data_IF_892046832349
#
_entry.id   IF_892046832349
#
_cell.length_a   1.000
_cell.length_b   1.000
_cell.length_c   1.000
_cell.angle_alpha   90.00
_cell.angle_beta   90.00
_cell.angle_gamma   90.00
#
_symmetry.space_group_name_H-M   'P 1'
#
loop_
_entity.id
_entity.type
_entity.pdbx_description
1 polymer ?
#
# COMPACT_ATOMS: atom_id res chain seq x y z
N UNK A 1 -29.24 -43.06 -15.04
CA UNK A 1 -28.65 -42.76 -13.93
C UNK A 1 -29.49 -41.90 -13.31
N UNK A 2 -29.84 -41.85 -12.23
CA UNK A 2 -30.30 -41.02 -11.36
C UNK A 2 -29.10 -40.68 -10.40
N UNK A 3 -28.40 -39.96 -10.88
CA UNK A 3 -27.46 -39.27 -10.03
C UNK A 3 -27.98 -38.54 -8.85
N UNK A 4 -27.93 -38.40 -7.32
CA UNK A 4 -28.43 -37.27 -6.93
C UNK A 4 -27.72 -36.06 -7.51
N UNK A 5 -28.36 -34.59 -7.07
CA UNK A 5 -28.02 -33.69 -7.82
C UNK A 5 -26.39 -33.23 -7.39
N UNK A 6 -25.40 -32.48 -7.57
CA UNK A 6 -24.38 -32.30 -7.06
C UNK A 6 -24.56 -31.33 -5.94
N UNK A 7 -24.37 -31.19 -4.95
CA UNK A 7 -24.08 -30.36 -3.71
C UNK A 7 -22.69 -29.61 -3.26
N UNK A 8 -23.18 -28.06 -3.09
CA UNK A 8 -21.93 -27.35 -2.89
C UNK A 8 -21.60 -27.52 -1.33
N UNK A 9 -20.39 -27.39 -0.99
CA UNK A 9 -19.50 -27.53 -0.07
C UNK A 9 -18.59 -26.78 0.27
N UNK A 10 -18.66 -25.92 1.60
CA UNK A 10 -17.51 -24.95 1.74
C UNK A 10 -17.06 -25.25 3.25
N UNK A 11 -15.83 -24.55 3.08
CA UNK A 11 -14.94 -25.10 4.30
C UNK A 11 -15.28 -23.64 5.31
N UNK A 12 -15.88 -24.05 6.24
CA UNK A 12 -16.07 -23.01 7.14
C UNK A 12 -15.39 -22.80 8.37
N UNK A 13 -13.95 -21.57 8.30
CA UNK A 13 -12.97 -21.26 9.06
C UNK A 13 -13.82 -21.43 10.51
N UNK A 14 -15.49 -21.11 10.96
CA UNK A 14 -15.48 -21.26 12.37
C UNK A 14 -15.97 -22.35 13.33
N UNK A 15 -15.73 -23.81 11.86
CA UNK A 15 -16.08 -25.03 12.22
C UNK A 15 -14.48 -26.20 12.21
N UNK A 16 -14.22 -25.64 11.23
CA UNK A 16 -12.75 -25.88 10.72
C UNK A 16 -12.94 -26.72 9.67
N UNK A 17 -14.02 -27.45 9.39
CA UNK A 17 -15.04 -28.39 8.73
C UNK A 17 -15.66 -28.43 7.62
N UNK A 18 -15.60 -29.19 6.83
CA UNK A 18 -16.59 -28.94 5.23
C UNK A 18 -18.15 -29.37 4.93
N UNK A 19 -18.59 -28.30 5.23
CA UNK A 19 -20.06 -28.29 5.57
C UNK A 19 -21.10 -28.21 4.26
N UNK A 20 -22.28 -28.54 4.43
CA UNK A 20 -23.03 -28.06 2.91
C UNK A 20 -23.16 -26.89 2.80
N UNK A 21 -23.37 -25.76 1.79
CA UNK A 21 -23.96 -24.60 1.44
C UNK A 21 -25.34 -24.55 1.60
N UNK A 22 -26.04 -24.18 2.61
CA UNK A 22 -27.69 -23.52 2.39
C UNK A 22 -27.88 -22.30 2.11
N UNK A 23 -28.29 -21.88 0.98
CA UNK A 23 -28.55 -20.43 0.79
C UNK A 23 -30.05 -20.10 1.42
N UNK A 24 -30.00 -18.77 1.41
CA UNK A 24 -31.09 -18.08 2.59
C UNK A 24 -32.42 -18.65 1.78
N UNK A 25 -33.22 -17.78 1.63
CA UNK A 25 -34.43 -17.71 0.90
C UNK A 25 -34.37 -17.58 -0.51
N UNK A 26 -35.00 -18.10 -1.26
CA UNK A 26 -35.26 -17.92 -2.90
C UNK A 26 -34.39 -18.71 -3.66
N UNK A 27 -33.03 -19.35 -3.10
CA UNK A 27 -31.81 -19.64 -3.51
C UNK A 27 -31.07 -17.95 -3.30
N UNK A 28 -31.18 -17.27 -2.54
CA UNK A 28 -30.35 -15.75 -2.33
C UNK A 28 -28.83 -16.36 -1.38
N UNK A 29 -28.35 -15.05 -2.33
CA UNK A 29 -26.98 -15.64 -1.31
C UNK A 29 -26.40 -13.99 -0.93
N UNK A 30 -26.53 -13.68 0.49
CA UNK A 30 -25.75 -12.23 0.91
C UNK A 30 -24.66 -12.83 0.78
N UNK A 31 -23.35 -12.17 0.18
CA UNK A 31 -21.77 -11.92 0.07
C UNK A 31 -21.21 -10.93 0.38
N UNK A 32 -20.42 -10.97 1.43
CA UNK A 32 -19.49 -9.72 1.80
C UNK A 32 -17.77 -10.35 1.72
N UNK A 33 -16.91 -9.90 0.83
CA UNK A 33 -15.42 -9.94 0.78
C UNK A 33 -14.80 -8.88 1.31
N UNK A 34 -13.97 -8.68 2.04
CA UNK A 34 -12.82 -7.21 2.04
C UNK A 34 -12.37 -7.31 0.88
N UNK A 35 -12.99 -5.60 0.75
CA UNK A 35 -12.40 -4.98 -0.11
C UNK A 35 -10.45 -4.39 0.05
N UNK A 36 -10.05 -3.43 -1.06
CA UNK A 36 -8.84 -3.61 -0.41
C UNK A 36 -8.51 -2.13 0.57
N UNK A 37 -7.33 -1.71 0.61
CA UNK A 37 -6.69 -0.38 1.55
C UNK A 37 -6.23 0.37 0.24
N UNK A 38 -6.73 1.41 -0.23
CA UNK A 38 -6.33 2.16 -0.97
C UNK A 38 -5.38 3.07 -0.96
N UNK A 39 -4.27 2.67 -0.03
CA UNK A 39 -2.99 3.47 0.16
C UNK A 39 -2.02 3.71 -1.06
N UNK A 40 -2.34 2.22 -2.20
CA UNK A 40 -1.08 2.50 -2.58
C UNK A 40 -1.24 1.50 -4.16
N UNK A 41 -0.83 0.71 -4.97
CA UNK A 41 -1.10 0.27 -6.63
C UNK A 41 -1.60 -1.16 -5.93
N UNK A 42 -2.29 -2.14 -6.87
CA UNK A 42 -3.00 -3.44 -6.62
C UNK A 42 -1.23 -4.09 -6.32
N UNK A 43 -1.07 -5.21 -6.38
CA UNK A 43 0.16 -6.13 -6.43
C UNK A 43 -1.07 -7.82 -6.76
N UNK A 44 -0.16 -8.64 -6.82
CA UNK A 44 -0.34 -10.18 -7.25
C UNK A 44 -0.71 -10.81 -6.00
N UNK A 45 -1.11 -10.32 -4.85
CA UNK A 45 -1.67 -11.04 -3.70
C UNK A 45 -3.42 -10.32 -3.80
N UNK A 46 -3.72 -9.58 -4.41
CA UNK A 46 -4.93 -8.54 -4.53
C UNK A 46 -5.57 -9.68 -5.71
N UNK A 47 -5.08 -9.46 -7.02
CA UNK A 47 -5.40 -9.97 -8.46
C UNK A 47 -5.76 -11.44 -8.43
N UNK A 48 -4.65 -12.24 -6.86
CA UNK A 48 -4.73 -14.10 -6.73
C UNK A 48 -6.77 -14.06 -6.09
N UNK A 49 -6.68 -12.84 -5.04
CA UNK A 49 -7.42 -13.08 -4.11
C UNK A 49 -9.28 -12.85 -4.69
N UNK A 50 -8.94 -11.82 -5.34
CA UNK A 50 -10.07 -11.47 -6.56
C UNK A 50 -10.75 -11.95 -7.72
N UNK A 51 -9.88 -12.37 -7.88
CA UNK A 51 -9.76 -13.84 -9.28
C UNK A 51 -10.85 -14.67 -8.99
N UNK A 52 -10.04 -15.55 -7.43
CA UNK A 52 -10.45 -16.67 -6.80
C UNK A 52 -12.01 -16.24 -6.63
N UNK A 53 -12.47 -15.23 -6.11
CA UNK A 53 -13.83 -14.93 -5.56
C UNK A 53 -14.53 -14.50 -6.74
N UNK A 54 -14.35 -14.10 -8.06
CA UNK A 54 -14.78 -14.13 -9.17
C UNK A 54 -15.38 -15.57 -9.71
N UNK A 55 -14.17 -15.93 -9.79
CA UNK A 55 -14.10 -17.71 -10.65
C UNK A 55 -15.45 -18.09 -9.21
N UNK A 56 -15.53 -17.99 -8.06
CA UNK A 56 -16.52 -18.54 -6.98
C UNK A 56 -18.18 -18.05 -7.53
N UNK A 57 -17.87 -16.84 -7.38
CA UNK A 57 -19.21 -16.13 -8.02
C UNK A 57 -19.80 -16.95 -9.20
N UNK A 58 -19.02 -16.77 -10.19
CA UNK A 58 -19.32 -17.79 -11.71
C UNK A 58 -19.55 -19.00 -11.49
N UNK A 59 -19.22 -19.97 -10.11
CA UNK A 59 -19.68 -21.44 -10.24
C UNK A 59 -20.82 -21.28 -9.58
N UNK A 60 -21.64 -20.46 -8.39
CA UNK A 60 -22.51 -20.58 -7.48
C UNK A 60 -23.54 -19.50 -8.37
N UNK A 61 -23.26 -19.12 -9.39
CA UNK A 61 -24.52 -18.40 -9.98
C UNK A 61 -24.87 -19.01 -11.40
N UNK A 62 -23.76 -19.92 -12.17
CA UNK A 62 -24.31 -20.42 -13.16
C UNK A 62 -23.99 -21.67 -13.35
N UNK A 63 -23.14 -22.51 -12.62
CA UNK A 63 -23.66 -23.90 -12.24
C UNK A 63 -24.25 -24.08 -11.23
N UNK A 64 -24.69 -23.93 -9.84
CA UNK A 64 -25.49 -23.85 -9.17
C UNK A 64 -27.02 -23.02 -8.97
N UNK A 65 -26.83 -22.25 -9.94
CA UNK A 65 -28.45 -20.81 -10.19
C UNK A 65 -28.65 -20.42 -8.62
N UNK A 66 -27.74 -20.22 -8.19
CA UNK A 66 -27.67 -19.10 -6.73
C UNK A 66 -28.15 -17.43 -7.20
N UNK A 67 -29.28 -16.79 -6.39
CA UNK A 67 -29.05 -15.37 -6.71
C UNK A 67 -28.27 -14.91 -5.50
N UNK A 68 -26.95 -14.31 -6.33
CA UNK A 68 -25.80 -13.76 -5.47
C UNK A 68 -26.13 -12.34 -5.43
N UNK A 69 -25.87 -11.83 -4.67
CA UNK A 69 -26.01 -10.24 -4.22
C UNK A 69 -24.41 -10.21 -3.66
N UNK A 70 -23.55 -9.76 -4.56
CA UNK A 70 -22.22 -9.59 -3.49
C UNK A 70 -21.76 -7.84 -3.76
N UNK A 71 -21.35 -7.81 -2.33
CA UNK A 71 -20.75 -6.16 -1.86
C UNK A 71 -19.30 -6.69 -1.31
N UNK A 72 -18.23 -5.86 -1.86
CA UNK A 72 -17.18 -5.39 -1.12
C UNK A 72 -16.84 -3.82 -1.03
N UNK A 73 -16.31 -3.69 0.56
CA UNK A 73 -16.37 -2.22 0.93
C UNK A 73 -14.46 -1.59 0.14
N UNK A 74 -14.36 -0.57 0.20
CA UNK A 74 -13.14 0.28 0.56
C UNK A 74 -12.73 1.01 1.55
N UNK A 75 -11.36 0.49 1.98
CA UNK A 75 -10.80 0.97 3.14
C UNK A 75 -10.49 2.33 2.48
N UNK A 76 -11.01 3.38 2.71
CA UNK A 76 -10.66 4.72 2.26
C UNK A 76 -10.15 5.96 3.18
N UNK A 77 -10.22 5.33 4.58
CA UNK A 77 -9.82 5.52 5.60
C UNK A 77 -8.86 4.63 6.85
N UNK A 78 -7.44 4.82 6.63
CA UNK A 78 -6.73 4.29 7.38
C UNK A 78 -5.18 4.88 7.50
N UNK A 79 -4.46 4.72 8.40
CA UNK A 79 -3.22 5.45 9.14
C UNK A 79 -2.05 5.16 7.96
N UNK A 80 -2.21 4.17 6.96
CA UNK A 80 -1.00 3.96 5.94
C UNK A 80 -1.65 5.17 4.91
N UNK A 81 -3.03 5.45 4.48
CA UNK A 81 -3.46 6.32 3.94
C UNK A 81 -3.21 7.74 4.09
N UNK A 82 -3.28 8.20 5.50
CA UNK A 82 -3.21 9.54 6.06
C UNK A 82 -1.47 9.93 5.94
N UNK A 83 -0.30 8.78 6.52
CA UNK A 83 0.94 8.87 6.46
C UNK A 83 1.40 8.99 4.53
N UNK A 84 0.49 8.30 3.91
CA UNK A 84 1.36 8.07 2.69
C UNK A 84 0.64 9.34 1.73
N UNK A 85 -0.32 9.56 1.63
CA UNK A 85 -0.97 10.96 1.32
C UNK A 85 -0.60 12.40 1.73
N UNK A 86 -0.06 12.48 3.12
CA UNK A 86 0.61 13.57 3.37
C UNK A 86 2.17 14.07 3.43
N UNK A 87 2.79 12.42 3.07
CA UNK A 87 4.27 12.56 2.24
C UNK A 87 4.48 12.88 0.94
N UNK A 88 2.98 12.13 0.43
CA UNK A 88 3.34 12.80 -1.01
C UNK A 88 2.77 14.37 -1.44
N UNK A 89 1.75 14.84 -0.78
CA UNK A 89 1.43 16.24 -0.62
C UNK A 89 2.70 17.29 -0.18
N UNK A 90 3.52 16.98 0.86
CA UNK A 90 5.02 17.25 0.78
C UNK A 90 6.61 16.98 0.29
N UNK A 91 6.45 15.81 -0.64
CA UNK A 91 7.14 16.01 -1.74
C UNK A 91 6.66 16.75 -2.71
N UNK A 92 5.30 16.87 -3.19
CA UNK A 92 4.70 17.64 -4.26
C UNK A 92 5.64 19.04 -4.05
N UNK A 93 4.99 19.67 -2.92
CA UNK A 93 5.08 21.14 -2.85
C UNK A 93 7.04 20.82 -2.15
N UNK A 94 7.76 20.25 -2.13
CA UNK A 94 9.23 20.45 -1.91
C UNK A 94 9.83 20.50 -3.41
N UNK A 95 9.10 19.79 -4.04
CA UNK A 95 9.62 19.96 -5.41
C UNK A 95 9.32 20.60 -6.35
N UNK A 96 8.02 21.37 -5.86
CA UNK A 96 7.59 22.90 -6.53
C UNK A 96 8.25 24.26 -5.95
N UNK A 97 8.91 24.36 -4.70
CA UNK A 97 9.32 25.26 -4.50
C UNK A 97 10.43 25.61 -5.09
N UNK A 98 10.64 26.67 -5.67
CA UNK A 98 11.63 27.88 -6.30
C UNK A 98 13.04 27.53 -5.43
N UNK A 99 13.23 27.64 -4.04
CA UNK A 99 14.31 27.40 -3.15
C UNK A 99 14.77 25.99 -3.33
N UNK A 100 14.02 24.93 -3.59
CA UNK A 100 14.54 23.37 -3.65
C UNK A 100 14.97 23.58 -4.82
N UNK A 101 16.91 23.55 -4.73
CA UNK A 101 17.98 22.98 -5.92
C UNK A 101 18.28 21.56 -5.94
N UNK A 102 18.29 21.33 -6.72
CA UNK A 102 18.92 19.69 -7.02
C UNK A 102 20.14 19.65 -5.64
N UNK A 103 21.15 20.57 -5.56
CA UNK A 103 22.29 20.36 -4.86
C UNK A 103 21.36 20.36 -3.49
N UNK A 104 20.58 21.38 -2.87
CA UNK A 104 20.17 21.19 -1.59
C UNK A 104 19.07 19.47 -1.59
N UNK A 105 18.67 19.38 -2.20
CA UNK A 105 17.71 18.07 -2.50
C UNK A 105 18.89 16.96 -2.46
N UNK A 106 19.72 16.63 -3.22
CA UNK A 106 20.96 15.80 -2.92
C UNK A 106 20.91 15.34 -1.60
N UNK A 107 21.61 16.48 -0.62
CA UNK A 107 22.01 16.81 0.68
C UNK A 107 20.90 16.23 1.35
N UNK A 108 19.41 16.45 1.41
CA UNK A 108 18.27 16.28 2.01
C UNK A 108 18.19 14.78 1.74
N UNK A 109 18.10 14.23 0.47
CA UNK A 109 17.69 12.97 0.29
C UNK A 109 18.56 11.76 0.98
N UNK A 110 20.07 12.25 1.08
CA UNK A 110 21.09 11.35 1.51
C UNK A 110 21.14 11.65 2.85
N UNK A 111 20.53 12.83 3.74
CA UNK A 111 21.07 12.91 4.75
C UNK A 111 19.55 11.80 5.44
N UNK A 112 18.53 11.99 4.83
CA UNK A 112 17.08 10.88 5.31
C UNK A 112 17.34 9.37 4.91
N UNK A 113 18.52 9.11 4.14
CA UNK A 113 18.75 7.71 3.79
C UNK A 113 19.70 7.43 4.68
N UNK A 114 20.32 8.21 4.81
CA UNK A 114 21.44 8.02 6.06
C UNK A 114 20.92 7.49 7.75
N UNK A 115 20.24 8.87 7.77
CA UNK A 115 19.49 8.70 9.18
C UNK A 115 18.56 7.10 9.37
N UNK A 116 17.39 6.84 8.17
CA UNK A 116 16.76 5.53 8.27
C UNK A 116 17.75 4.31 8.09
N UNK A 117 18.87 4.24 7.84
CA UNK A 117 19.40 3.53 8.25
C UNK A 117 19.98 3.18 9.24
N UNK A 118 20.83 4.20 10.01
CA UNK A 118 21.33 4.17 11.21
C UNK A 118 20.30 3.65 12.22
N UNK A 119 18.81 3.95 12.34
CA UNK A 119 17.57 3.76 13.00
C UNK A 119 17.35 2.09 12.46
N UNK A 120 17.37 1.74 11.43
CA UNK A 120 17.36 0.27 10.98
C UNK A 120 18.47 -0.52 11.75
N UNK A 121 19.27 -0.01 11.67
CA UNK A 121 20.92 -0.81 12.54
C UNK A 121 20.67 -0.79 14.53
N UNK A 122 20.00 0.59 14.59
CA UNK A 122 19.74 0.68 15.83
C UNK A 122 18.51 -0.90 16.46
N UNK A 123 17.64 -1.15 15.22
CA UNK A 123 16.73 -1.77 15.66
C UNK A 123 16.87 -3.33 15.53
N UNK A 124 18.13 -2.96 14.71
CA UNK A 124 18.72 -4.62 14.07
C UNK A 124 19.59 -5.39 15.04
N UNK A 125 20.03 -4.22 15.97
CA UNK A 125 20.60 -4.69 17.55
C UNK A 125 20.14 -4.85 17.94
N UNK A 126 18.76 -4.35 18.46
CA UNK A 126 18.08 -4.57 19.26
C UNK A 126 17.25 -6.31 19.30
N UNK A 127 16.77 -6.28 17.79
CA UNK A 127 16.63 -7.21 17.27
C UNK A 127 17.31 -8.85 17.82
N UNK A 128 18.83 -8.81 17.49
CA UNK A 128 19.62 -9.49 17.89
C UNK A 128 19.81 -10.06 19.14
N UNK A 129 19.57 -8.69 20.29
CA UNK A 129 19.97 -8.87 21.66
C UNK A 129 18.69 -9.70 21.92
N UNK A 130 17.70 -9.82 21.85
CA UNK A 130 15.94 -10.04 22.11
C UNK A 130 16.65 -12.04 21.27
N UNK A 131 16.63 -12.28 20.06
CA UNK A 131 16.94 -13.62 19.61
C UNK A 131 18.02 -14.10 20.85
N UNK A 132 19.12 -13.27 21.22
CA UNK A 132 19.87 -13.96 22.01
C UNK A 132 19.73 -14.43 23.40
N UNK A 133 18.70 -13.39 24.12
CA UNK A 133 18.35 -13.52 25.09
C UNK A 133 16.79 -14.42 25.33
N UNK A 134 15.90 -14.62 24.41
CA UNK A 134 14.87 -15.24 24.24
C UNK A 134 15.05 -16.85 24.02
N UNK A 135 14.09 -17.80 24.23
CA UNK A 135 14.08 -19.24 23.95
C UNK A 135 12.73 -19.92 23.34
N UNK A 136 12.63 -21.26 22.38
CA UNK A 136 11.47 -21.74 22.09
C UNK A 136 10.94 -20.25 21.11
N UNK A 137 9.67 -20.44 21.11
CA UNK A 137 9.12 -19.97 20.29
C UNK A 137 9.14 -18.22 19.97
N UNK A 138 9.32 -17.65 21.65
CA UNK A 138 9.89 -15.86 21.42
C UNK A 138 10.93 -16.15 20.47
N UNK A 139 11.85 -16.95 20.25
CA UNK A 139 13.51 -16.42 19.54
C UNK A 139 13.01 -16.97 17.90
N UNK A 140 12.42 -17.94 17.63
CA UNK A 140 11.90 -17.93 16.38
C UNK A 140 11.05 -17.13 15.94
N UNK A 141 10.59 -16.30 16.89
CA UNK A 141 9.65 -14.80 16.20
C UNK A 141 10.93 -13.45 15.81
N UNK A 142 11.45 -13.77 16.80
CA UNK A 142 12.73 -12.61 16.87
C UNK A 142 13.69 -12.94 15.52
N UNK A 143 14.11 -13.93 15.14
CA UNK A 143 14.56 -14.36 14.49
C UNK A 143 13.76 -14.16 12.73
N UNK A 144 12.21 -14.58 13.03
CA UNK A 144 11.82 -14.05 11.41
C UNK A 144 11.53 -12.65 10.99
N UNK A 145 11.76 -11.57 12.44
CA UNK A 145 11.20 -10.34 12.34
C UNK A 145 12.59 -9.83 11.94
N UNK A 146 14.06 -10.51 12.59
CA UNK A 146 14.82 -10.53 12.41
C UNK A 146 15.27 -10.18 10.33
N UNK A 147 15.16 -11.08 9.71
CA UNK A 147 14.85 -11.68 8.58
C UNK A 147 14.29 -10.82 7.75
N UNK A 148 13.16 -10.39 8.09
CA UNK A 148 12.06 -9.17 7.94
C UNK A 148 12.95 -7.67 7.47
N UNK A 149 13.21 -7.99 8.89
CA UNK A 149 14.24 -6.29 8.96
C UNK A 149 15.24 -6.16 8.10
N UNK A 150 16.48 -7.29 7.95
CA UNK A 150 17.29 -7.21 6.79
C UNK A 150 17.26 -7.21 5.52
N UNK A 151 15.87 -7.33 5.34
CA UNK A 151 15.66 -7.04 3.23
C UNK A 151 15.38 -6.02 3.51
N UNK A 152 14.91 -5.18 4.67
CA UNK A 152 14.63 -3.70 4.67
C UNK A 152 15.35 -2.82 4.72
N UNK A 153 16.58 -3.30 5.39
CA UNK A 153 17.68 -2.59 5.54
C UNK A 153 18.87 -2.94 4.33
N UNK A 154 18.89 -3.91 3.36
CA UNK A 154 19.66 -4.00 2.37
C UNK A 154 19.12 -3.53 1.21
N UNK A 155 17.44 -3.13 1.03
CA UNK A 155 17.01 -2.17 0.16
C UNK A 155 17.52 -0.69 0.72
N UNK A 156 17.85 -0.24 1.96
CA UNK A 156 17.83 1.13 2.56
C UNK A 156 19.57 1.45 2.22
N UNK A 157 20.24 0.40 1.78
CA UNK A 157 21.85 0.42 1.45
C UNK A 157 21.78 0.52 0.27
N UNK A 158 21.13 -0.28 -0.77
CA UNK A 158 20.83 -0.05 -1.97
C UNK A 158 20.15 1.30 -2.77
N UNK A 159 19.08 1.78 -1.91
CA UNK A 159 19.01 3.65 -2.01
C UNK A 159 19.80 4.36 -2.02
N UNK A 160 21.00 3.87 -1.20
CA UNK A 160 21.67 5.21 -0.73
C UNK A 160 22.74 4.85 -1.87
N UNK A 161 23.05 3.70 -2.32
CA UNK A 161 24.36 2.80 -3.75
C UNK A 161 22.97 4.08 -4.74
N UNK A 162 22.09 3.82 -5.13
CA UNK A 162 21.51 4.12 -6.30
C UNK A 162 21.56 5.61 -6.35
N UNK A 163 21.36 6.46 -5.41
CA UNK A 163 21.51 7.89 -5.06
C UNK A 163 23.15 8.25 -5.77
N UNK A 164 23.36 7.78 -5.36
CA UNK A 164 24.86 7.96 -5.53
C UNK A 164 25.11 7.99 -7.18
N UNK A 165 24.91 7.19 -7.42
CA UNK A 165 25.17 6.69 -9.16
C UNK A 165 24.55 7.02 -9.71
N UNK A 166 22.92 7.67 -9.35
CA UNK A 166 22.05 8.09 -10.73
C UNK A 166 21.59 9.12 -10.48
N UNK A 167 21.95 9.82 -9.17
CA UNK A 167 22.07 11.25 -8.85
C UNK A 167 22.81 12.05 -8.60
N UNK A 168 23.86 11.74 -7.82
CA UNK A 168 24.51 12.33 -7.20
C UNK A 168 26.10 12.40 -8.71
N UNK A 169 26.51 11.30 -8.79
CA UNK A 169 27.36 11.47 -9.73
C UNK A 169 27.26 12.08 -11.21
N UNK A 170 25.88 11.93 -11.96
CA UNK A 170 25.47 12.63 -13.24
C UNK A 170 25.82 13.97 -12.48
N UNK A 171 24.85 14.49 -11.26
CA UNK A 171 24.86 16.17 -10.87
C UNK A 171 26.28 16.52 -10.78
N UNK A 172 27.36 16.14 -10.42
CA UNK A 172 28.75 16.40 -10.01
C UNK A 172 29.47 16.71 -11.36
N UNK A 173 29.16 15.74 -12.25
CA UNK A 173 29.28 15.69 -13.62
C UNK A 173 28.99 17.04 -14.87
N UNK A 174 27.98 17.27 -14.23
CA UNK A 174 26.45 18.25 -15.16
C UNK A 174 27.98 19.65 -14.40
N UNK A 175 27.80 19.97 -12.98
CA UNK A 175 28.44 21.04 -12.97
C UNK A 175 29.77 21.25 -13.37
N UNK A 176 30.81 20.12 -13.93
CA UNK A 176 31.82 20.45 -14.22
C UNK A 176 31.84 20.97 -15.81
N UNK A 177 30.60 20.61 -16.69
CA UNK A 177 30.31 21.43 -18.20
C UNK A 177 29.77 22.21 -18.00
N UNK A 178 30.57 23.92 -18.12
CA UNK A 178 29.72 25.08 -18.73
C UNK A 178 29.02 24.82 -20.00
N UNK A 179 27.97 24.81 -20.31
CA UNK A 179 27.76 24.81 -21.91
C UNK A 179 26.17 24.90 -22.17
N UNK A 180 25.07 26.02 -21.83
CA UNK A 180 24.08 26.09 -22.77
C UNK A 180 22.97 25.29 -22.81
N UNK A 181 21.90 25.48 -22.24
CA UNK A 181 20.77 25.29 -22.73
C UNK A 181 20.19 24.05 -22.33
N UNK A 182 20.86 22.95 -22.15
CA UNK A 182 20.43 21.37 -21.68
C UNK A 182 20.70 21.36 -20.27
N UNK A 183 20.75 21.91 -19.46
CA UNK A 183 20.85 22.05 -17.69
C UNK A 183 19.71 21.80 -16.97
N UNK A 184 18.53 22.53 -17.50
CA UNK A 184 17.53 22.58 -16.67
C UNK A 184 16.64 21.56 -17.27
N UNK A 185 16.78 20.84 -18.43
CA UNK A 185 15.92 19.38 -18.46
C UNK A 185 16.69 18.39 -17.68
N UNK A 186 17.76 18.32 -17.76
CA UNK A 186 18.47 17.35 -17.16
C UNK A 186 18.50 17.33 -15.76
N UNK A 187 18.43 18.69 -15.22
CA UNK A 187 18.01 18.98 -13.48
C UNK A 187 16.68 18.13 -13.27
N UNK A 188 15.72 18.57 -13.75
CA UNK A 188 14.60 17.92 -14.10
C UNK A 188 14.51 16.54 -14.02
N UNK A 189 14.72 15.95 -14.77
CA UNK A 189 15.30 14.38 -15.04
C UNK A 189 16.03 13.93 -13.61
N UNK A 190 17.30 14.29 -13.31
CA UNK A 190 17.79 14.45 -11.73
C UNK A 190 17.10 14.33 -10.75
N UNK A 191 16.26 15.14 -10.67
CA UNK A 191 14.93 15.44 -9.42
C UNK A 191 14.17 14.82 -9.47
N UNK A 192 13.84 14.32 -10.86
CA UNK A 192 12.85 12.88 -10.29
C UNK A 192 13.01 11.85 -9.98
N UNK A 193 14.61 11.56 -10.78
CA UNK A 193 14.97 10.65 -10.17
C UNK A 193 15.46 10.24 -8.55
N UNK A 194 16.02 11.13 -8.46
CA UNK A 194 16.11 11.49 -6.25
C UNK A 194 14.88 11.35 -5.86
N UNK A 195 13.69 11.98 -6.28
CA UNK A 195 12.52 11.69 -5.81
C UNK A 195 11.69 10.57 -5.99
N UNK A 196 12.36 9.88 -6.68
CA UNK A 196 11.71 8.34 -7.18
C UNK A 196 12.79 7.52 -6.25
N UNK A 197 13.85 7.58 -6.17
CA UNK A 197 14.70 6.41 -5.23
C UNK A 197 14.52 7.09 -3.66
N UNK A 198 14.44 8.30 -3.17
CA UNK A 198 14.59 8.73 -1.98
C UNK A 198 12.84 9.31 -1.19
N UNK A 199 11.93 8.72 -2.05
CA UNK A 199 10.43 9.10 -1.35
C UNK A 199 10.15 8.90 0.02
N UNK A 200 10.43 7.44 0.23
CA UNK A 200 10.53 7.29 1.42
C UNK A 200 11.15 8.09 2.72
N UNK A 201 12.11 8.35 2.68
CA UNK A 201 13.22 8.45 3.50
C UNK A 201 13.03 10.03 3.70
N UNK A 202 13.03 10.51 2.31
CA UNK A 202 12.35 12.31 2.11
C UNK A 202 11.49 12.28 2.20
N UNK A 203 9.98 11.76 2.40
CA UNK A 203 9.33 11.98 2.49
C UNK A 203 8.87 12.38 4.46
N UNK A 204 9.50 11.16 4.90
CA UNK A 204 9.36 11.00 6.69
C UNK A 204 10.11 12.02 7.06
N UNK A 205 11.60 12.21 6.38
CA UNK A 205 12.06 13.33 7.10
C UNK A 205 10.81 14.86 6.79
N UNK A 206 10.41 14.81 5.82
CA UNK A 206 9.44 16.68 5.90
C UNK A 206 8.21 16.55 6.48
N UNK A 207 8.24 15.30 6.83
CA UNK A 207 6.49 14.78 7.46
C UNK A 207 6.40 15.46 8.99
N UNK A 208 6.67 17.05 9.17
CA UNK A 208 7.22 17.48 10.03
C UNK A 208 5.61 18.38 10.58
N UNK A 209 5.49 18.74 11.58
CA UNK A 209 3.85 19.98 12.12
C UNK A 209 4.24 21.23 11.09
N UNK A 210 5.61 21.82 11.18
CA UNK A 210 5.54 23.01 10.23
C UNK A 210 5.42 22.82 8.76
N UNK A 211 5.70 21.88 8.10
CA UNK A 211 5.55 21.28 6.74
C UNK A 211 4.19 20.99 6.69
N UNK A 212 3.56 20.78 7.29
CA UNK A 212 2.03 20.48 7.14
C UNK A 212 1.41 21.63 7.05
N UNK A 213 1.64 22.68 7.37
CA UNK A 213 0.90 23.91 8.01
C UNK A 213 0.68 24.54 6.32
N UNK A 214 -0.93 24.65 6.61
CA UNK A 214 -1.74 24.79 5.56
C UNK A 214 -2.33 23.66 4.52
N UNK A 215 -1.63 22.61 4.49
CA UNK A 215 -2.14 21.45 4.18
C UNK A 215 -3.50 20.55 4.82
N UNK A 216 -4.28 20.85 3.60
CA UNK A 216 -6.13 20.36 4.28
C UNK A 216 -5.89 18.38 4.19
N UNK A 217 -5.37 18.23 5.00
CA UNK A 217 -4.66 16.45 5.37
C UNK A 217 -6.43 15.55 4.27
N UNK A 218 -7.75 16.29 4.92
CA UNK A 218 -9.04 15.33 4.27
C UNK A 218 -8.99 15.69 3.24
N UNK A 219 -8.83 16.55 2.52
CA UNK A 219 -8.74 16.54 0.76
C UNK A 219 -7.46 15.92 0.31
N UNK A 220 -6.41 16.09 0.68
CA UNK A 220 -5.12 15.18 0.39
C UNK A 220 -5.53 13.49 0.45
N UNK A 221 -6.41 13.06 1.71
CA UNK A 221 -6.45 11.89 1.73
C UNK A 221 -7.83 11.32 0.53
N UNK A 222 -8.53 12.08 0.78
CA UNK A 222 -9.32 11.61 -0.38
C UNK A 222 -9.31 11.18 -1.77
N UNK A 223 -8.64 12.54 -2.16
CA UNK A 223 -7.89 12.81 -3.30
C UNK A 223 -7.21 11.34 -3.58
N UNK A 224 -5.98 11.23 -2.36
CA UNK A 224 -5.26 9.79 -2.84
C UNK A 224 -6.25 8.64 -2.87
N UNK A 225 -7.35 8.31 -1.92
CA UNK A 225 -7.99 7.26 -2.24
C UNK A 225 -8.16 6.84 -3.34
N UNK A 226 -9.00 8.40 -3.78
CA UNK A 226 -9.86 7.73 -5.14
C UNK A 226 -8.63 7.81 -5.94
N UNK A 227 -7.29 8.12 -6.05
CA UNK A 227 -6.30 7.59 -7.17
C UNK A 227 -6.46 6.05 -7.45
N UNK A 228 -6.00 5.45 -5.96
CA UNK A 228 -5.88 4.24 -5.90
C UNK A 228 -6.93 3.48 -6.14
N UNK A 229 -8.42 3.92 -5.40
CA UNK A 229 -9.63 3.44 -5.78
C UNK A 229 -9.48 2.81 -7.57
N UNK A 230 -9.66 3.98 -8.11
CA UNK A 230 -9.75 3.71 -9.61
C UNK A 230 -8.49 3.15 -10.19
N UNK A 231 -7.03 3.06 -9.67
CA UNK A 231 -6.39 2.05 -10.43
C UNK A 231 -6.46 0.86 -9.99
N UNK A 232 -7.39 0.29 -8.99
CA UNK A 232 -7.62 -0.93 -8.51
C UNK A 232 -8.92 -1.51 -9.05
N UNK A 233 -9.94 -0.72 -9.55
CA UNK A 233 -10.97 -1.06 -10.35
C UNK A 233 -10.37 -1.55 -11.82
N UNK A 234 -9.73 -0.23 -12.18
CA UNK A 234 -8.61 -0.77 -13.90
C UNK A 234 -8.47 -1.34 -13.60
N UNK A 235 -7.41 -2.34 -12.82
CA UNK A 235 -6.29 -3.23 -12.57
C UNK A 235 -7.30 -4.23 -12.23
N UNK A 236 -8.76 -5.14 -11.52
CA UNK A 236 -9.51 -5.86 -11.96
C UNK A 236 -10.31 -6.04 -12.94
N UNK A 237 -10.90 -5.04 -13.72
CA UNK A 237 -11.49 -5.12 -15.41
C UNK A 237 -10.32 -5.47 -16.10
N UNK A 238 -9.29 -4.62 -16.01
CA UNK A 238 -7.85 -5.57 -17.26
C UNK A 238 -7.76 -7.29 -16.75
N UNK A 239 -8.08 -7.77 -15.81
CA UNK A 239 -7.85 -9.40 -15.10
C UNK A 239 -9.61 -9.97 -15.31
N UNK A 240 -10.31 -9.23 -16.29
CA UNK A 240 -11.31 -9.72 -16.07
C UNK A 240 -12.56 -10.11 -14.94
N UNK A 241 -12.20 -9.48 -13.93
CA UNK A 241 -13.24 -9.56 -12.99
C UNK A 241 -14.27 -8.99 -12.77
N UNK A 242 -14.96 -9.60 -12.46
CA UNK A 242 -16.53 -9.11 -12.68
C UNK A 242 -16.82 -7.97 -11.29
N UNK A 243 -17.16 -6.69 -11.46
CA UNK A 243 -17.69 -5.84 -10.61
C UNK A 243 -18.34 -6.31 -9.39
N UNK A 244 -18.00 -5.60 -8.17
CA UNK A 244 -19.32 -5.89 -6.99
C UNK A 244 -20.47 -5.23 -7.63
N UNK A 245 -21.55 -6.42 -6.96
CA UNK A 245 -23.08 -5.27 -7.23
C UNK A 245 -23.45 -4.08 -6.19
N UNK A 246 -22.60 -3.87 -5.42
CA UNK A 246 -22.45 -2.67 -3.75
C UNK A 246 -20.94 -2.73 -3.92
N UNK A 247 -20.42 -1.62 -3.89
CA UNK A 247 -19.45 -0.89 -3.35
C UNK A 247 -19.57 0.39 -2.75
N UNK A 248 -18.77 -0.17 -1.20
CA UNK A 248 -19.48 0.51 -0.01
C UNK A 248 -18.14 1.12 0.17
N UNK A 249 -17.59 2.42 0.51
CA UNK A 249 -16.54 3.67 1.05
C UNK A 249 -17.05 3.48 2.28
N UNK A 250 -15.67 3.45 3.16
CA UNK A 250 -15.81 3.73 4.96
C UNK A 250 -15.96 5.48 4.88
N UNK A 251 -15.68 6.16 4.15
CA UNK A 251 -16.04 7.59 4.48
C UNK A 251 -17.32 7.56 4.34
N UNK A 252 -18.28 7.12 3.57
CA UNK A 252 -19.81 7.35 3.04
C UNK A 252 -20.52 6.43 4.51
N UNK A 253 -19.86 5.61 5.50
CA UNK A 253 -20.71 4.78 6.55
C UNK A 253 -20.31 5.49 7.72
N UNK A 254 -19.54 6.37 8.02
CA UNK A 254 -19.17 7.01 9.34
C UNK A 254 -20.19 7.33 10.22
N UNK A 255 -20.76 8.08 9.86
CA UNK A 255 -22.44 8.27 10.88
C UNK A 255 -22.65 7.22 11.26
N UNK A 256 -23.01 5.78 10.92
CA UNK A 256 -23.52 4.37 10.95
C UNK A 256 -22.17 3.54 11.92
N UNK A 257 -20.96 3.63 11.49
CA UNK A 257 -19.84 3.69 12.16
C UNK A 257 -19.96 4.19 13.75
N UNK A 258 -20.22 5.49 13.91
CA UNK A 258 -20.61 6.29 14.99
C UNK A 258 -21.31 5.55 15.70
N UNK A 259 -22.94 5.65 14.95
CA UNK A 259 -23.48 4.95 15.88
C UNK A 259 -23.99 3.36 16.38
N UNK A 260 -22.96 2.62 15.25
CA UNK A 260 -22.44 1.18 16.06
C UNK A 260 -21.97 1.40 17.50
N UNK A 261 -20.87 2.17 17.44
CA UNK A 261 -20.06 2.88 18.56
C UNK A 261 -20.47 3.32 19.78
N UNK A 262 -21.67 3.81 19.45
CA UNK A 262 -22.56 4.55 20.36
C UNK A 262 -23.19 3.07 21.41
N UNK A 263 -23.79 2.14 20.31
CA UNK A 263 -24.37 1.11 20.84
C UNK A 263 -24.18 -0.34 21.67
N UNK A 264 -22.45 -0.30 21.22
CA UNK A 264 -22.23 -1.64 21.78
C UNK A 264 -21.24 -1.20 23.29
#
# INVERSE_FOLDING_TARGET
>A
PSSSPTVLRVNNSLTGTDETFVPGQDRKVLWYTCGPTVYDDSHVGHARAYLTFDILRRIMEEYFGFDVLYQINTTDVDDKIILRARRNALLERYKSDPSTTLESAVKDARGAIEAEIAKSNDKREQLEADAANATGRERKEAEDLLKVHGVKHSNLEKMATDLAEKVEAPAAAAANVNGDGGDAKKTAELMEALISIARDPLGAMLDTPANLEGVDINTVCDAHARKYERSYMDDMDALGVRPPDVLTRVTEYVPQIVHFIETI
#
